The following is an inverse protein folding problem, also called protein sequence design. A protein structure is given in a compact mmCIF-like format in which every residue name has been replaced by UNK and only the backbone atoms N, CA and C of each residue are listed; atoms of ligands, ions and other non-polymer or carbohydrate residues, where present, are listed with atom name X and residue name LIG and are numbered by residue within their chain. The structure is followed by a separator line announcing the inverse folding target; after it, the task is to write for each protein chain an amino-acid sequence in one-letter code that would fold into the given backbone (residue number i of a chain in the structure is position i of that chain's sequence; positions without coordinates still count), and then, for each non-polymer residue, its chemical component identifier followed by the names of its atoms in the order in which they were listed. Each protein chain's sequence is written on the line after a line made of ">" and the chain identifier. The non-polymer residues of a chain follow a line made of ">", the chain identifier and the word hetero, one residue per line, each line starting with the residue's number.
data_IF_229808469624
#
_entry.id   IF_229808469624
#
_cell.length_a   1.000
_cell.length_b   1.000
_cell.length_c   1.000
_cell.angle_alpha   90.00
_cell.angle_beta   90.00
_cell.angle_gamma   90.00
#
_symmetry.space_group_name_H-M   'P 1'
#
loop_
_entity.id
_entity.type
_entity.pdbx_description
1 polymer ?
#
# COMPACT_ATOMS: atom_id res chain seq x y z
N UNK A 1 -23.40 20.27 17.54
CA UNK A 1 -22.69 20.91 16.69
C UNK A 1 -21.45 19.70 16.40
N UNK A 2 -21.31 18.98 14.96
CA UNK A 2 -20.42 18.43 14.85
C UNK A 2 -21.07 17.39 13.31
N UNK A 3 -22.15 17.72 13.11
CA UNK A 3 -22.36 17.01 11.78
C UNK A 3 -22.03 17.29 10.15
N UNK A 4 -21.93 18.55 10.09
CA UNK A 4 -21.94 19.32 8.91
C UNK A 4 -20.41 19.86 8.59
N UNK A 5 -19.36 19.96 9.37
CA UNK A 5 -18.15 19.85 8.47
C UNK A 5 -17.43 18.94 7.89
N UNK A 6 -17.68 17.76 8.11
CA UNK A 6 -17.15 16.78 7.77
C UNK A 6 -17.04 15.95 5.89
N UNK A 7 -18.09 16.73 5.15
CA UNK A 7 -18.69 16.62 4.06
C UNK A 7 -17.75 17.68 3.24
N UNK A 8 -17.70 18.40 3.21
CA UNK A 8 -16.95 19.61 2.60
C UNK A 8 -15.41 19.75 2.09
N UNK A 9 -14.75 19.24 3.23
CA UNK A 9 -13.25 19.47 3.45
C UNK A 9 -12.66 18.03 3.26
N UNK A 10 -13.07 16.93 3.33
CA UNK A 10 -12.90 15.89 2.53
C UNK A 10 -12.75 15.17 1.83
N UNK A 11 -13.31 15.19 0.67
CA UNK A 11 -13.51 14.91 -0.75
C UNK A 11 -11.93 15.17 -1.52
N UNK A 12 -11.70 16.17 -1.48
CA UNK A 12 -9.85 16.37 -1.74
C UNK A 12 -9.24 15.53 -1.19
N UNK A 13 -9.45 14.55 -0.06
CA UNK A 13 -8.30 14.16 0.73
C UNK A 13 -8.31 12.51 0.59
N UNK A 14 -10.06 11.92 -0.12
CA UNK A 14 -10.11 10.99 -0.47
C UNK A 14 -8.96 10.95 -1.90
N UNK A 15 -8.92 12.13 -2.55
CA UNK A 15 -8.10 11.94 -4.06
C UNK A 15 -6.49 11.64 -3.32
N UNK A 16 -5.74 12.57 -2.54
CA UNK A 16 -4.37 12.14 -1.80
C UNK A 16 -4.83 10.37 -1.45
N UNK A 17 -5.63 9.89 -0.86
CA UNK A 17 -5.50 8.69 -0.37
C UNK A 17 -5.27 7.60 -1.62
N UNK A 18 -5.70 8.03 -2.83
CA UNK A 18 -5.97 7.09 -3.65
C UNK A 18 -4.39 7.41 -4.50
N UNK A 19 -4.14 8.45 -4.59
CA UNK A 19 -2.83 9.01 -5.10
C UNK A 19 -1.29 8.33 -4.42
N UNK A 20 -1.50 8.03 -3.22
CA UNK A 20 -0.88 7.45 -2.23
C UNK A 20 -0.85 5.89 -2.13
N UNK A 21 -1.65 5.18 -2.24
CA UNK A 21 -1.79 3.99 -2.87
C UNK A 21 -1.22 3.47 -4.22
N UNK A 22 -1.32 4.71 -5.43
CA UNK A 22 -0.85 4.51 -6.42
C UNK A 22 0.76 4.20 -6.49
N UNK A 23 0.79 5.57 -5.43
CA UNK A 23 2.81 5.71 -5.93
C UNK A 23 3.18 4.29 -4.83
N UNK A 24 2.60 3.77 -3.60
CA UNK A 24 2.93 2.89 -3.41
C UNK A 24 3.48 1.36 -3.88
N UNK A 25 2.12 1.42 -4.94
CA UNK A 25 1.56 0.09 -6.07
C UNK A 25 2.69 0.38 -6.97
N UNK A 26 3.29 1.54 -7.27
CA UNK A 26 3.91 1.95 -8.36
C UNK A 26 5.48 1.02 -7.69
N UNK A 27 6.04 1.83 -6.45
CA UNK A 27 6.94 1.50 -5.79
C UNK A 27 7.05 -0.20 -5.78
N UNK A 28 5.88 -0.62 -5.97
CA UNK A 28 5.88 -2.19 -5.74
C UNK A 28 6.28 -2.96 -7.01
N UNK A 29 5.84 -2.54 -7.65
CA UNK A 29 6.01 -3.09 -9.21
C UNK A 29 7.41 -2.24 -9.61
N UNK A 30 8.33 -1.34 -9.23
CA UNK A 30 9.43 -1.13 -9.31
C UNK A 30 10.24 -2.15 -8.68
N UNK A 31 10.15 -2.62 -7.35
CA UNK A 31 11.45 -3.42 -6.98
C UNK A 31 10.91 -4.60 -7.24
N UNK A 32 10.79 -4.84 -8.78
CA UNK A 32 10.97 -6.14 -9.45
C UNK A 32 10.69 -7.57 -8.71
N UNK A 33 10.49 -7.57 -7.46
CA UNK A 33 10.10 -8.87 -7.04
C UNK A 33 8.23 -8.62 -6.29
N UNK A 34 7.37 -7.96 -6.68
CA UNK A 34 6.00 -7.80 -6.31
C UNK A 34 5.64 -7.78 -7.94
N UNK A 35 4.15 -8.31 -8.32
CA UNK A 35 3.40 -8.66 -9.30
C UNK A 35 2.39 -7.55 -8.39
N UNK A 36 1.99 -6.55 -9.13
CA UNK A 36 0.92 -5.59 -8.45
C UNK A 36 0.01 -5.73 -9.57
N UNK A 37 -1.69 -5.75 -9.07
CA UNK A 37 -2.68 -5.22 -9.78
C UNK A 37 -2.89 -3.65 -10.34
N UNK A 38 -2.21 -3.39 -10.97
CA UNK A 38 -2.27 -1.56 -11.32
C UNK A 38 -3.27 -1.41 -11.82
N UNK A 39 -4.24 -2.45 -12.45
CA UNK A 39 -5.64 -2.06 -12.86
C UNK A 39 -6.57 -1.81 -11.81
N UNK A 40 -6.21 -2.66 -10.69
CA UNK A 40 -7.20 -2.82 -9.69
C UNK A 40 -7.51 -1.31 -8.61
N UNK A 41 -5.79 -1.41 -8.83
CA UNK A 41 -5.50 0.41 -7.48
C UNK A 41 -6.25 1.51 -7.73
N UNK A 42 -7.83 1.46 -7.89
CA UNK A 42 -8.32 2.52 -8.07
C UNK A 42 -8.97 2.77 -6.66
N UNK A 43 -9.38 2.61 -5.71
CA UNK A 43 -9.03 3.28 -4.48
C UNK A 43 -7.58 3.06 -3.14
N UNK A 44 -7.75 2.97 -1.97
CA UNK A 44 -7.35 3.29 -1.16
C UNK A 44 -6.65 1.60 -1.14
N UNK A 45 -7.02 0.23 -1.98
CA UNK A 45 -6.50 -1.31 -1.86
C UNK A 45 -5.65 -1.47 -2.88
N UNK A 46 -4.78 -2.12 -2.25
CA UNK A 46 -3.53 -2.48 -2.92
C UNK A 46 -3.72 -3.99 -3.16
N UNK A 47 -3.59 -4.74 -4.42
CA UNK A 47 -3.33 -6.24 -4.37
C UNK A 47 -2.40 -6.35 -4.83
N UNK A 48 -1.42 -7.45 -4.39
CA UNK A 48 -0.15 -7.97 -5.20
C UNK A 48 0.52 -9.54 -4.77
N UNK A 49 0.83 -9.84 -5.60
CA UNK A 49 1.65 -11.51 -5.51
C UNK A 49 2.76 -11.36 -5.29
N UNK A 50 3.77 -12.22 -4.75
CA UNK A 50 5.33 -12.20 -5.19
C UNK A 50 5.15 -13.71 -5.45
N UNK A 51 5.38 -14.23 -6.63
CA UNK A 51 5.88 -15.28 -7.51
C UNK A 51 5.95 -16.55 -6.76
N UNK A 52 7.61 -16.35 -5.95
CA UNK A 52 8.24 -17.55 -5.23
C UNK A 52 7.92 -17.50 -3.89
N UNK A 53 7.32 -16.82 -3.45
CA UNK A 53 6.84 -16.53 -1.98
C UNK A 53 5.26 -16.37 -1.41
N UNK A 54 4.97 -16.87 -0.32
CA UNK A 54 3.48 -16.75 0.19
C UNK A 54 3.43 -15.69 0.63
N UNK A 55 2.11 -15.22 0.46
CA UNK A 55 1.57 -13.73 1.11
C UNK A 55 1.96 -13.64 2.45
N UNK A 56 1.69 -14.70 3.40
CA UNK A 56 1.72 -14.44 4.96
C UNK A 56 3.49 -13.92 4.96
N UNK A 57 4.33 -15.27 4.24
CA UNK A 57 5.65 -14.62 4.32
C UNK A 57 6.24 -12.94 4.02
N UNK A 58 5.63 -12.93 3.28
CA UNK A 58 5.60 -11.28 3.11
C UNK A 58 5.07 -10.89 3.67
N UNK A 59 3.90 -10.71 4.26
CA UNK A 59 3.05 -9.82 5.31
C UNK A 59 4.17 -9.77 6.79
N UNK A 60 4.89 -10.90 6.72
CA UNK A 60 5.72 -11.05 7.89
C UNK A 60 6.84 -10.33 7.67
N UNK A 61 7.39 -9.84 6.50
CA UNK A 61 9.05 -9.44 5.91
C UNK A 61 8.51 -7.97 6.18
N UNK A 62 7.43 -7.78 5.60
CA UNK A 62 6.51 -6.28 5.56
C UNK A 62 6.54 -5.83 6.99
N UNK A 63 6.14 -6.38 7.83
CA UNK A 63 6.21 -6.67 9.42
C UNK A 63 7.38 -5.60 10.28
N UNK A 64 8.45 -6.43 9.94
CA UNK A 64 10.05 -6.67 10.04
C UNK A 64 10.57 -4.84 9.82
N UNK A 65 10.08 -4.32 8.22
CA UNK A 65 10.17 -3.06 8.31
C UNK A 65 9.10 -2.08 8.54
N UNK A 66 8.45 -2.55 9.66
CA UNK A 66 7.00 -1.74 10.01
C UNK A 66 5.72 -1.30 9.51
N UNK A 67 5.63 -2.10 8.14
CA UNK A 67 4.67 -2.03 7.56
C UNK A 67 3.57 -3.01 7.65
N UNK A 68 2.23 -2.97 7.72
CA UNK A 68 1.18 -3.37 8.24
C UNK A 68 0.21 -3.50 6.59
N UNK A 69 0.18 -5.33 6.55
CA UNK A 69 -0.49 -5.87 5.76
C UNK A 69 -0.95 -7.25 5.77
N UNK A 70 -2.10 -7.37 5.29
CA UNK A 70 -2.78 -8.45 5.27
C UNK A 70 -2.81 -9.96 3.98
N UNK A 71 -3.07 -10.48 4.24
CA UNK A 71 -3.32 -11.50 3.32
C UNK A 71 -4.72 -12.17 2.85
N UNK A 72 -5.01 -11.88 1.44
CA UNK A 72 -5.85 -12.90 1.13
C UNK A 72 -6.24 -14.10 0.33
N UNK A 73 -6.08 -15.22 0.82
CA UNK A 73 -5.46 -16.26 0.21
C UNK A 73 -3.98 -16.08 -0.15
N UNK A 74 -3.47 -16.33 -1.24
CA UNK A 74 -2.18 -16.04 -1.99
C UNK A 74 -1.80 -14.63 -1.94
N UNK A 75 -2.97 -13.77 -2.05
CA UNK A 75 -2.70 -12.61 -2.66
C UNK A 75 -2.30 -11.35 -1.06
N UNK A 76 -1.12 -10.61 -1.28
CA UNK A 76 -0.67 -9.80 0.01
C UNK A 76 -1.92 -8.36 -0.38
N UNK A 77 -2.76 -7.76 0.31
CA UNK A 77 -3.48 -6.88 0.66
C UNK A 77 -3.23 -5.61 1.84
N UNK A 78 -2.70 -4.86 0.80
CA UNK A 78 -2.44 -3.94 1.53
C UNK A 78 -3.30 -3.00 1.56
N UNK A 79 -3.81 -1.60 2.55
CA UNK A 79 -5.20 -0.81 2.29
C UNK A 79 -4.09 0.79 2.97
N UNK A 80 -4.41 1.44 2.12
CA UNK A 80 -4.17 3.55 2.42
C UNK A 80 -5.09 3.81 3.36
N UNK A 81 -5.08 4.55 4.20
CA UNK A 81 -5.95 5.65 5.03
C UNK A 81 -5.82 6.94 4.99
N UNK A 82 -6.29 7.87 5.73
CA UNK A 82 -6.13 8.86 5.67
C UNK A 82 -5.68 9.54 6.95
N UNK A 83 -4.84 8.57 7.46
CA UNK A 83 -3.76 8.55 8.60
C UNK A 83 -2.35 8.96 7.58
N UNK A 84 -2.06 7.87 6.77
CA UNK A 84 -0.96 8.12 5.93
C UNK A 84 -0.73 9.66 5.15
N UNK A 85 0.23 9.85 6.10
CA UNK A 85 0.88 11.55 5.11
C UNK A 85 1.86 11.23 3.78
N UNK A 86 2.17 12.29 3.22
CA UNK A 86 3.44 12.11 1.79
C UNK A 86 4.23 11.84 2.69
N UNK A 87 4.88 12.05 3.90
CA UNK A 87 6.06 11.27 4.20
C UNK A 87 6.21 9.87 4.67
N UNK A 88 5.25 9.49 5.09
CA UNK A 88 5.11 8.20 5.55
C UNK A 88 4.95 7.32 4.15
N UNK A 89 4.33 8.23 3.11
CA UNK A 89 3.89 7.28 2.12
C UNK A 89 5.47 7.59 1.27
N UNK A 90 5.95 8.54 1.17
CA UNK A 90 7.61 8.02 0.67
C UNK A 90 8.54 7.32 1.65
N UNK A 91 8.58 7.40 2.46
CA UNK A 91 9.05 6.10 3.82
C UNK A 91 8.82 4.79 3.24
N UNK A 92 7.15 4.56 3.35
CA UNK A 92 6.95 3.72 2.38
C UNK A 92 7.78 2.89 1.59
N UNK A 93 7.69 3.91 0.10
CA UNK A 93 8.32 3.35 -0.72
C UNK A 93 9.21 3.03 -1.05
N UNK A 94 10.04 4.34 0.31
CA UNK A 94 12.07 3.31 0.61
C UNK A 94 11.98 2.52 0.78
N UNK A 95 11.09 2.30 2.10
CA UNK A 95 11.77 0.96 2.39
C UNK A 95 11.36 -0.36 1.53
N UNK A 96 9.95 -0.53 1.13
CA UNK A 96 9.81 -1.18 -0.07
C UNK A 96 10.63 -1.36 -1.49
N UNK A 97 11.25 -0.66 -1.34
CA UNK A 97 12.32 -0.45 -3.01
C UNK A 97 13.90 -0.85 -2.15
N UNK A 98 14.19 -1.05 -0.70
CA UNK A 98 14.83 -1.37 0.23
C UNK A 98 14.80 -2.29 0.84
N UNK A 99 13.36 -3.22 0.37
CA UNK A 99 13.43 -4.43 1.04
C UNK A 99 13.44 -5.68 -0.03
N UNK A 100 14.84 -6.73 0.17
CA UNK A 100 14.75 -7.66 -0.64
C UNK A 100 13.83 -8.48 -0.01
N UNK A 101 13.45 -9.17 -1.37
CA UNK A 101 12.24 -10.35 -1.66
C UNK A 101 12.74 -11.38 -2.82
N UNK A 102 12.95 -12.44 -2.05
CA UNK A 102 13.41 -13.19 -3.38
C UNK A 102 15.28 -12.94 -3.14
N UNK A 103 15.41 -14.19 -3.34
CA UNK A 103 16.60 -14.52 -2.97
C UNK A 103 18.17 -13.96 -4.50
#
# INVERSE_FOLDING_TARGET
>A
AAGIYALDHNIDRLEDDHRHARLIAESLQESGWADVDMEGVQTNIIFFTVGQMKASEVVSRFKEVGILANTEGDVVRLVTNLDISAEDTTEICARIKSLKIGN
#
